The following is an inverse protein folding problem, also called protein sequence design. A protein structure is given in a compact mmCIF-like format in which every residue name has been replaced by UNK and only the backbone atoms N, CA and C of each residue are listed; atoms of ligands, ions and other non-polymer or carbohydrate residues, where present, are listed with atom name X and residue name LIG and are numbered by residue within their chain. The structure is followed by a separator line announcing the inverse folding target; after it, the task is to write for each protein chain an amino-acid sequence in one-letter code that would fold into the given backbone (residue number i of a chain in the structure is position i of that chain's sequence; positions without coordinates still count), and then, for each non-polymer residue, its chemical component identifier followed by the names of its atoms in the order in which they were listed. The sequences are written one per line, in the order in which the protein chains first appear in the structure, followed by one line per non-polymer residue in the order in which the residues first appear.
data_IF_335137145335
#
_entry.id   IF_335137145335
#
_cell.length_a   1.000
_cell.length_b   1.000
_cell.length_c   1.000
_cell.angle_alpha   90.00
_cell.angle_beta   90.00
_cell.angle_gamma   90.00
#
_symmetry.space_group_name_H-M   'P 1'
#
loop_
_entity.id
_entity.type
_entity.pdbx_description
1 polymer ?
#
# COMPACT_ATOMS: atom_id res chain seq x y z
N UNK A 1 -2.66 -21.93 53.89
CA UNK A 1 -3.85 -21.24 53.23
C UNK A 1 -3.26 -21.98 51.80
N UNK A 2 -3.70 -22.51 50.91
CA UNK A 2 -3.17 -22.70 49.80
C UNK A 2 -4.00 -21.89 48.72
N UNK A 3 -2.74 -20.74 47.97
CA UNK A 3 -3.31 -19.99 47.00
C UNK A 3 -3.84 -20.57 45.57
N UNK A 4 -4.95 -20.96 44.92
CA UNK A 4 -5.18 -21.65 44.07
C UNK A 4 -4.47 -21.64 42.43
N UNK A 5 -3.90 -21.87 41.86
CA UNK A 5 -3.05 -21.65 40.79
C UNK A 5 -3.46 -20.73 39.58
N UNK A 6 -4.43 -20.59 39.96
CA UNK A 6 -5.52 -19.59 38.60
C UNK A 6 -5.30 -18.43 39.28
N UNK A 7 -4.71 -17.84 40.79
CA UNK A 7 -4.56 -16.83 41.40
C UNK A 7 -3.34 -15.94 40.85
N UNK A 8 -2.09 -16.91 40.50
CA UNK A 8 -0.98 -16.73 40.33
C UNK A 8 -0.24 -15.96 38.81
N UNK A 9 -1.50 -16.89 37.92
CA UNK A 9 -1.15 -16.33 36.39
C UNK A 9 -1.94 -15.11 35.75
N UNK A 10 -2.37 -14.26 36.57
CA UNK A 10 -3.62 -12.87 36.50
C UNK A 10 -2.32 -11.50 37.00
N UNK A 11 -0.99 -11.91 37.58
CA UNK A 11 0.21 -11.13 38.52
C UNK A 11 1.28 -11.16 37.18
N UNK A 12 0.87 -11.86 35.94
CA UNK A 12 1.87 -11.40 35.24
C UNK A 12 1.70 -10.05 34.25
N UNK A 13 3.08 -9.31 34.76
CA UNK A 13 3.40 -8.10 34.02
C UNK A 13 2.50 -7.61 32.21
N UNK A 14 2.19 -9.12 31.34
CA UNK A 14 2.90 -9.44 29.82
C UNK A 14 1.55 -9.62 29.73
N UNK A 15 -0.14 -9.19 30.17
CA UNK A 15 -1.31 -9.97 29.69
C UNK A 15 -1.32 -8.19 29.01
N UNK A 16 -1.56 -8.19 28.30
CA UNK A 16 -2.42 -6.59 27.51
C UNK A 16 -3.10 -6.23 28.38
N UNK A 17 -3.61 -5.15 28.50
CA UNK A 17 -4.57 -4.57 29.60
C UNK A 17 -6.14 -4.88 28.57
N UNK A 18 -6.02 -4.85 27.68
CA UNK A 18 -7.14 -4.87 26.46
C UNK A 18 -7.83 -6.57 26.93
N UNK A 19 -6.99 -7.49 27.41
CA UNK A 19 -7.45 -9.05 27.36
C UNK A 19 -7.73 -9.11 28.95
N UNK A 20 -7.79 -7.74 30.19
CA UNK A 20 -8.06 -8.05 31.31
C UNK A 20 -9.28 -7.40 31.43
N UNK A 21 -10.48 -7.06 30.09
CA UNK A 21 -11.18 -6.26 30.30
C UNK A 21 -12.57 -7.16 29.59
N UNK A 22 -12.39 -8.59 29.71
CA UNK A 22 -13.59 -9.26 28.42
C UNK A 22 -12.52 -9.40 27.24
N UNK A 23 -12.69 -10.58 26.84
CA UNK A 23 -12.53 -11.15 25.31
C UNK A 23 -13.71 -9.40 24.29
N UNK A 24 -13.26 -8.74 23.29
CA UNK A 24 -13.79 -8.06 22.58
C UNK A 24 -14.96 -8.86 22.16
N UNK A 25 -16.17 -8.26 22.34
CA UNK A 25 -17.82 -8.95 21.69
C UNK A 25 -17.32 -9.29 20.23
N UNK A 26 -17.47 -10.52 19.72
CA UNK A 26 -17.32 -11.27 17.80
C UNK A 26 -17.67 -10.07 17.14
N UNK A 27 -18.93 -9.54 17.36
CA UNK A 27 -19.95 -9.20 16.72
C UNK A 27 -19.67 -7.22 16.58
N UNK A 28 -18.66 -7.08 17.61
CA UNK A 28 -17.56 -5.50 17.20
C UNK A 28 -16.89 -5.96 16.25
N UNK A 29 -15.91 -6.75 16.82
CA UNK A 29 -14.29 -7.52 15.85
C UNK A 29 -15.04 -7.27 14.05
N UNK A 30 -16.42 -8.15 14.36
CA UNK A 30 -16.75 -8.15 12.54
C UNK A 30 -17.18 -7.20 12.16
N UNK A 31 -17.81 -6.58 12.86
CA UNK A 31 -18.40 -4.95 12.64
C UNK A 31 -16.67 -4.29 12.19
N UNK A 32 -15.85 -3.84 12.72
CA UNK A 32 -14.53 -2.91 12.92
C UNK A 32 -14.18 -3.97 11.09
N UNK A 33 -14.28 -5.22 11.36
CA UNK A 33 -13.28 -6.03 10.14
C UNK A 33 -14.26 -5.44 8.58
N UNK A 34 -15.35 -5.15 8.87
CA UNK A 34 -15.96 -4.91 7.39
C UNK A 34 -15.62 -3.82 7.19
N UNK A 35 -15.70 -2.85 8.41
CA UNK A 35 -15.90 -1.29 8.04
C UNK A 35 -13.90 -1.23 7.11
N UNK A 36 -13.11 -1.93 7.85
CA UNK A 36 -12.34 -2.08 7.43
C UNK A 36 -11.76 -2.50 5.94
N UNK A 37 -12.45 -3.22 5.21
CA UNK A 37 -12.60 -3.65 3.94
C UNK A 37 -12.80 -2.91 2.88
N UNK A 38 -14.66 -2.10 3.30
CA UNK A 38 -15.11 -1.31 2.78
C UNK A 38 -14.04 -0.38 2.21
N UNK A 39 -13.72 0.07 3.50
CA UNK A 39 -12.78 1.56 3.65
C UNK A 39 -11.91 1.12 2.46
N UNK A 40 -11.00 0.15 2.56
CA UNK A 40 -10.05 -0.65 1.82
C UNK A 40 -10.47 -0.20 0.32
N UNK A 41 -11.11 -0.98 0.06
CA UNK A 41 -11.97 -0.94 -1.00
C UNK A 41 -12.36 0.09 -2.32
N UNK A 42 -12.67 0.68 -1.13
CA UNK A 42 -13.01 2.17 -1.64
C UNK A 42 -12.17 3.47 -1.92
N UNK A 43 -11.02 3.42 -0.85
CA UNK A 43 -9.54 3.69 -0.59
C UNK A 43 -8.58 3.38 -2.16
N UNK A 44 -8.93 2.32 -2.36
CA UNK A 44 -8.04 1.47 -3.85
C UNK A 44 -8.92 1.77 -4.89
N UNK A 45 -10.12 1.64 -4.92
CA UNK A 45 -10.92 2.62 -5.98
C UNK A 45 -10.64 3.90 -6.54
N UNK A 46 -10.59 4.85 -5.72
CA UNK A 46 -10.87 5.91 -5.94
C UNK A 46 -8.61 6.31 -6.05
N UNK A 47 -7.98 5.26 -5.22
CA UNK A 47 -6.42 5.54 -5.95
C UNK A 47 -6.46 5.18 -7.50
N UNK A 48 -7.07 3.83 -8.00
CA UNK A 48 -6.84 3.74 -8.96
C UNK A 48 -7.45 4.58 -10.26
N UNK A 49 -8.53 5.72 -9.61
CA UNK A 49 -9.23 6.45 -10.53
C UNK A 49 -8.00 7.79 -11.06
N UNK A 50 -7.88 8.28 -9.93
CA UNK A 50 -6.42 9.07 -9.93
C UNK A 50 -5.41 8.54 -10.80
N UNK A 51 -5.03 7.33 -10.43
CA UNK A 51 -4.15 6.91 -10.98
C UNK A 51 -4.36 6.58 -12.31
N UNK A 52 -5.90 6.61 -12.79
CA UNK A 52 -5.57 6.13 -14.44
C UNK A 52 -5.66 7.95 -14.97
N UNK A 53 -5.90 8.91 -14.44
CA UNK A 53 -5.99 10.43 -14.91
C UNK A 53 -4.06 10.36 -15.03
N UNK A 54 -3.25 10.03 -14.08
CA UNK A 54 -2.09 10.65 -14.37
C UNK A 54 -1.31 9.22 -15.34
N UNK A 55 -1.93 8.48 -15.66
CA UNK A 55 -1.27 7.94 -16.58
C UNK A 55 -1.59 8.33 -18.31
N UNK A 56 -3.18 8.61 -18.41
CA UNK A 56 -2.99 9.49 -19.26
C UNK A 56 -2.44 10.77 -19.55
N UNK A 57 -2.62 11.85 -18.14
CA UNK A 57 -1.36 12.79 -18.46
C UNK A 57 0.10 12.43 -18.92
N UNK A 58 0.67 11.93 -18.31
CA UNK A 58 1.93 10.81 -18.80
C UNK A 58 2.24 10.80 -20.14
N UNK A 59 1.09 9.63 -20.77
CA UNK A 59 1.38 9.36 -21.86
C UNK A 59 0.92 10.48 -23.00
N UNK A 60 0.32 11.85 -22.65
CA UNK A 60 0.28 12.61 -22.70
C UNK A 60 1.44 13.82 -23.51
N UNK A 61 2.24 14.15 -22.05
CA UNK A 61 3.44 14.49 -21.89
C UNK A 61 4.65 13.61 -22.72
N UNK A 62 4.89 12.29 -22.46
CA UNK A 62 6.01 11.73 -22.70
C UNK A 62 6.09 11.18 -24.21
N UNK A 63 4.97 11.14 -25.04
CA UNK A 63 4.86 10.22 -26.26
C UNK A 63 3.21 11.51 -27.17
N UNK A 64 2.53 12.62 -26.77
CA UNK A 64 1.76 13.40 -27.30
C UNK A 64 0.86 12.45 -27.80
N UNK A 65 0.50 11.34 -26.97
CA UNK A 65 -0.56 10.01 -27.25
C UNK A 65 -2.17 10.55 -26.42
N UNK A 66 -3.06 10.28 -26.36
CA UNK A 66 -4.34 10.83 -25.97
C UNK A 66 -4.74 9.14 -25.65
N UNK A 67 -4.33 8.34 -24.56
CA UNK A 67 -4.95 7.17 -24.13
C UNK A 67 -6.57 7.29 -23.26
N UNK A 68 -7.58 6.79 -23.88
CA UNK A 68 -8.70 6.65 -23.39
C UNK A 68 -8.80 6.24 -22.05
N UNK A 69 -9.86 7.06 -20.87
CA UNK A 69 -10.05 6.74 -20.09
C UNK A 69 -10.20 5.22 -19.47
N UNK A 70 -11.24 4.75 -19.83
CA UNK A 70 -11.17 3.41 -19.86
C UNK A 70 -10.29 2.15 -20.23
N UNK A 71 -9.39 2.76 -21.16
CA UNK A 71 -8.18 1.95 -21.05
C UNK A 71 -7.54 2.19 -20.44
N UNK A 72 -7.17 3.22 -19.88
CA UNK A 72 -6.44 3.35 -18.86
C UNK A 72 -6.26 2.98 -17.54
N UNK A 73 -7.69 2.39 -17.27
CA UNK A 73 -8.26 2.43 -15.87
C UNK A 73 -7.81 0.83 -16.11
N UNK A 74 -8.30 0.32 -16.99
CA UNK A 74 -8.43 -1.20 -17.64
C UNK A 74 -6.44 -1.36 -17.39
N UNK A 75 -5.98 -1.00 -17.59
CA UNK A 75 -4.32 -1.15 -17.63
C UNK A 75 -3.36 -0.88 -16.13
N UNK A 76 -3.87 0.18 -15.44
CA UNK A 76 -4.02 0.21 -14.50
C UNK A 76 -4.50 -1.40 -13.14
N UNK A 77 -5.49 -1.28 -13.40
CA UNK A 77 -6.06 -2.18 -12.72
C UNK A 77 -5.52 -3.76 -12.89
N UNK A 78 -5.29 -3.87 -14.24
CA UNK A 78 -4.64 -5.20 -14.30
C UNK A 78 -3.23 -5.35 -14.04
N UNK A 79 -2.55 -4.00 -13.90
CA UNK A 79 -1.03 -4.67 -13.62
C UNK A 79 -1.00 -4.07 -11.74
N UNK A 80 -2.24 -3.80 -11.11
CA UNK A 80 -2.54 -4.20 -10.02
C UNK A 80 -2.42 -5.52 -9.41
N UNK A 81 -3.47 -5.97 -10.56
CA UNK A 81 -3.64 -7.48 -9.98
C UNK A 81 -2.34 -8.17 -10.34
N UNK A 82 -1.73 -8.39 -11.42
CA UNK A 82 -0.66 -8.87 -12.17
C UNK A 82 0.56 -8.84 -11.09
N UNK A 83 0.69 -7.30 -10.72
CA UNK A 83 1.44 -6.94 -9.95
C UNK A 83 1.55 -7.91 -7.70
N UNK A 84 -0.35 -7.87 -7.82
CA UNK A 84 -0.45 -8.89 -6.46
C UNK A 84 -0.37 -10.32 -6.67
N UNK A 85 -0.54 -10.85 -8.19
CA UNK A 85 -0.38 -11.90 -7.65
C UNK A 85 1.06 -12.47 -8.16
N UNK A 86 2.36 -11.78 -8.82
CA UNK A 86 3.39 -11.84 -8.62
C UNK A 86 4.07 -11.86 -7.27
N UNK A 87 3.30 -11.07 -6.53
CA UNK A 87 4.06 -10.83 -5.03
C UNK A 87 3.05 -11.61 -4.28
N UNK A 88 2.26 -12.30 -4.42
CA UNK A 88 1.55 -13.14 -3.73
C UNK A 88 2.66 -14.98 -4.26
N UNK A 89 2.52 -15.01 -5.08
CA UNK A 89 3.50 -16.25 -5.25
C UNK A 89 5.09 -15.94 -4.99
N UNK A 90 5.47 -15.37 -5.91
CA UNK A 90 6.88 -14.72 -4.43
C UNK A 90 6.90 -14.30 -3.56
N UNK A 91 6.27 -13.60 -2.81
CA UNK A 91 6.18 -12.64 -1.41
C UNK A 91 5.68 -14.22 -0.39
N UNK A 92 4.77 -14.94 -0.73
CA UNK A 92 4.70 -15.90 0.20
C UNK A 92 5.76 -16.87 0.67
N UNK A 93 5.85 -17.64 -0.24
CA UNK A 93 6.98 -18.43 -0.38
C UNK A 93 8.46 -17.83 0.24
N UNK A 94 8.54 -16.40 -0.27
CA UNK A 94 9.94 -16.32 0.36
C UNK A 94 9.89 -15.97 2.21
N UNK A 95 8.40 -15.18 2.63
CA UNK A 95 7.96 -14.75 3.89
C UNK A 95 8.33 -16.17 4.71
N UNK A 96 7.41 -17.35 4.05
CA UNK A 96 7.57 -18.13 5.05
C UNK A 96 9.03 -18.82 4.70
N UNK A 97 9.64 -19.03 4.32
CA UNK A 97 10.90 -19.44 4.04
C UNK A 97 11.63 -18.72 5.25
N UNK A 98 11.73 -17.27 4.91
CA UNK A 98 12.46 -16.38 5.88
C UNK A 98 11.80 -16.80 7.27
N UNK A 99 10.95 -16.97 7.91
CA UNK A 99 9.97 -17.30 8.99
C UNK A 99 10.93 -18.62 9.36
N UNK A 100 10.65 -19.45 8.00
CA UNK A 100 11.55 -20.84 9.13
C UNK A 100 13.32 -20.90 9.05
N UNK A 101 13.86 -19.81 8.41
CA UNK A 101 15.13 -19.81 8.69
C UNK A 101 15.59 -18.59 9.70
N UNK A 102 14.54 -18.02 10.65
CA UNK A 102 15.17 -17.14 11.51
C UNK A 102 15.99 -16.06 10.83
N UNK A 103 15.86 -15.43 9.78
CA UNK A 103 16.38 -14.39 8.69
C UNK A 103 16.97 -13.14 9.46
N UNK A 104 17.66 -12.61 10.05
CA UNK A 104 18.04 -11.34 9.88
C UNK A 104 17.44 -9.91 9.28
N UNK A 105 16.77 -9.69 10.39
CA UNK A 105 15.85 -8.26 9.74
C UNK A 105 16.37 -7.41 8.53
N UNK A 106 17.84 -7.69 8.06
CA UNK A 106 18.15 -6.93 7.02
C UNK A 106 17.93 -7.22 6.01
N UNK A 107 17.82 -8.55 5.71
CA UNK A 107 18.02 -9.47 4.33
C UNK A 107 16.12 -9.38 4.16
N UNK A 108 15.03 -9.08 5.23
CA UNK A 108 13.43 -8.42 4.91
C UNK A 108 13.98 -7.36 4.11
N UNK A 109 14.74 -6.59 4.43
CA UNK A 109 14.67 -5.31 3.90
C UNK A 109 15.14 -5.03 2.44
N UNK A 110 16.46 -5.75 2.12
CA UNK A 110 16.94 -6.04 0.60
C UNK A 110 16.12 -6.64 -0.09
N UNK A 111 15.55 -7.75 0.12
CA UNK A 111 13.97 -8.48 -0.23
C UNK A 111 13.38 -7.28 -0.70
N UNK A 112 12.61 -6.87 0.19
CA UNK A 112 11.92 -5.54 0.04
C UNK A 112 12.09 -4.53 -1.18
N UNK A 113 13.70 -3.81 -1.20
CA UNK A 113 14.29 -3.10 -2.35
C UNK A 113 14.53 -3.58 -3.49
N UNK A 114 14.60 -5.13 -3.90
CA UNK A 114 14.58 -5.74 -4.50
C UNK A 114 13.47 -6.18 -5.35
N UNK A 115 12.06 -5.90 -4.59
CA UNK A 115 10.58 -5.69 -5.36
C UNK A 115 10.40 -4.41 -5.81
N UNK A 116 11.26 -3.27 -5.88
CA UNK A 116 10.86 -2.06 -6.46
C UNK A 116 11.02 -2.19 -7.48
N UNK A 117 12.42 -2.42 -8.39
CA UNK A 117 12.95 -3.02 -9.58
C UNK A 117 11.96 -3.71 -10.48
N UNK A 118 11.40 -4.74 -9.90
CA UNK A 118 10.46 -5.72 -10.11
C UNK A 118 9.08 -4.98 -10.63
N UNK A 119 8.58 -4.56 -9.68
CA UNK A 119 6.93 -3.81 -9.49
C UNK A 119 7.24 -2.67 -10.86
N UNK A 120 8.35 -1.90 -11.12
CA UNK A 120 8.41 -0.88 -11.80
C UNK A 120 8.30 -1.41 -13.28
N UNK A 121 9.29 -2.56 -13.72
CA UNK A 121 9.45 -3.79 -14.60
C UNK A 121 8.22 -4.09 -15.27
N UNK A 122 7.18 -4.60 -13.82
CA UNK A 122 5.57 -5.41 -14.53
C UNK A 122 4.52 -4.08 -14.68
N UNK A 123 4.99 -3.17 -14.19
CA UNK A 123 4.41 -2.33 -14.19
C UNK A 123 4.58 -1.83 -16.03
N UNK A 124 5.32 -1.40 -16.16
CA UNK A 124 5.74 -0.97 -17.50
C UNK A 124 5.91 -1.81 -19.12
N UNK A 125 5.76 -3.10 -18.30
CA UNK A 125 5.58 -4.81 -19.23
C UNK A 125 3.97 -4.40 -19.72
N UNK A 126 3.36 -4.43 -18.43
CA UNK A 126 2.05 -4.15 -18.82
C UNK A 126 1.53 -3.23 -19.75
N UNK A 127 1.78 -1.71 -19.25
CA UNK A 127 1.87 -0.21 -20.12
C UNK A 127 2.11 -0.84 -21.56
N UNK A 128 3.20 -1.01 -21.48
CA UNK A 128 3.86 -1.51 -22.99
C UNK A 128 2.59 -1.87 -23.96
N UNK A 129 2.57 -3.47 -23.17
CA UNK A 129 1.72 -4.34 -23.87
C UNK A 129 0.64 -4.35 -24.60
N UNK A 130 -0.39 -3.59 -23.37
CA UNK A 130 -1.71 -3.24 -23.66
C UNK A 130 -1.52 -1.54 -24.63
N UNK A 131 -0.55 -1.23 -25.23
CA UNK A 131 -0.38 0.44 -25.65
C UNK A 131 0.19 0.30 -27.17
N UNK A 132 0.69 -0.97 -27.29
CA UNK A 132 1.71 -1.45 -28.61
C UNK A 132 3.17 -0.03 -28.64
N UNK A 133 3.18 0.52 -27.50
CA UNK A 133 4.59 0.89 -26.63
C UNK A 133 5.68 -0.22 -26.56
N UNK A 134 7.42 0.47 -27.17
CA UNK A 134 8.33 -0.21 -26.21
C UNK A 134 8.79 0.04 -24.74
N UNK A 135 9.17 -0.80 -24.65
CA UNK A 135 9.43 -1.05 -23.20
C UNK A 135 9.94 0.23 -22.47
N UNK A 136 10.77 1.07 -23.61
CA UNK A 136 11.36 1.98 -23.11
C UNK A 136 10.93 3.39 -22.74
N UNK A 137 9.28 3.32 -23.85
CA UNK A 137 8.67 4.13 -23.86
C UNK A 137 7.67 4.01 -23.01
N UNK A 138 7.28 3.19 -22.25
CA UNK A 138 6.41 2.30 -21.18
C UNK A 138 6.81 2.77 -19.85
N UNK A 139 8.11 2.56 -19.62
CA UNK A 139 8.96 2.85 -18.33
C UNK A 139 8.93 4.59 -18.18
N UNK A 140 9.29 5.22 -19.57
CA UNK A 140 9.39 6.88 -18.78
C UNK A 140 7.66 7.44 -19.32
N UNK A 141 6.93 6.74 -19.55
CA UNK A 141 5.32 6.79 -18.72
C UNK A 141 5.46 6.15 -17.62
N UNK A 142 5.78 5.45 -16.82
CA UNK A 142 5.49 4.80 -15.46
C UNK A 142 6.62 5.94 -14.63
N UNK A 143 7.44 6.18 -15.20
CA UNK A 143 8.41 7.23 -14.38
C UNK A 143 7.88 8.69 -13.85
N UNK A 144 7.47 9.05 -15.48
CA UNK A 144 6.80 10.38 -15.15
C UNK A 144 4.98 10.06 -14.40
N UNK A 145 4.44 9.26 -14.27
CA UNK A 145 3.14 8.79 -13.75
C UNK A 145 4.13 9.35 -12.07
N UNK A 146 5.58 8.53 -11.36
CA UNK A 146 5.67 8.00 -10.09
C UNK A 146 6.20 9.57 -9.88
N UNK A 147 6.73 10.75 -10.65
CA UNK A 147 7.30 11.77 -10.30
C UNK A 147 6.00 12.69 -10.17
N UNK A 148 4.85 12.58 -11.27
CA UNK A 148 3.91 13.40 -10.63
C UNK A 148 3.20 13.06 -9.47
N UNK A 149 2.91 11.69 -8.52
CA UNK A 149 2.54 10.93 -7.99
C UNK A 149 3.40 11.76 -6.44
N UNK A 150 4.45 11.66 -6.66
CA UNK A 150 5.56 12.39 -5.96
C UNK A 150 5.58 13.87 -5.33
N UNK A 151 5.35 14.67 -6.57
CA UNK A 151 5.10 16.19 -6.35
C UNK A 151 3.69 16.62 -5.66
N UNK A 152 2.87 15.98 -6.09
CA UNK A 152 1.42 15.92 -5.45
C UNK A 152 1.51 15.45 -3.84
N UNK A 153 1.79 14.28 -3.79
CA UNK A 153 2.00 14.07 -2.41
C UNK A 153 3.02 15.05 -1.29
N UNK A 154 3.85 15.58 -1.93
CA UNK A 154 4.52 16.63 -1.37
C UNK A 154 3.84 17.70 -1.20
N UNK A 155 3.41 18.28 -2.47
CA UNK A 155 2.32 19.54 -2.05
C UNK A 155 1.12 19.21 -1.12
N UNK A 156 0.54 17.99 -0.98
CA UNK A 156 -0.45 17.21 -0.25
C UNK A 156 0.07 17.76 1.21
N UNK A 157 1.21 17.11 1.46
CA UNK A 157 2.04 17.04 2.54
C UNK A 157 2.63 18.42 3.44
N UNK A 158 2.92 19.27 2.59
CA UNK A 158 3.52 20.58 2.84
C UNK A 158 1.92 21.14 3.52
N UNK A 159 0.94 21.37 2.71
CA UNK A 159 -0.30 22.05 2.85
C UNK A 159 -0.89 21.13 4.02
N UNK A 160 -1.06 19.91 4.36
CA UNK A 160 -1.46 19.41 6.03
C UNK A 160 -0.48 19.78 6.54
N UNK A 161 0.99 19.84 6.60
CA UNK A 161 1.77 20.64 7.49
C UNK A 161 1.27 22.11 8.30
N UNK A 162 1.26 22.83 7.07
CA UNK A 162 1.27 24.26 6.88
C UNK A 162 -0.11 24.31 8.07
N UNK A 163 -1.40 23.59 7.51
CA UNK A 163 -2.41 23.91 8.43
C UNK A 163 -2.40 23.28 10.06
N UNK A 164 -1.63 22.57 10.05
CA UNK A 164 -1.78 21.88 11.21
C UNK A 164 -0.74 23.03 11.79
N UNK A 165 0.21 23.26 11.30
CA UNK A 165 1.03 24.93 12.23
C UNK A 165 0.07 25.67 11.84
N UNK A 166 -0.92 26.09 11.84
CA UNK A 166 -1.81 27.62 11.22
C UNK A 166 -2.22 27.18 12.59
N UNK A 167 -3.16 25.69 12.51
CA UNK A 167 -3.82 25.74 13.89
C UNK A 167 -3.96 25.32 15.10
N UNK A 168 -2.51 24.87 15.30
CA UNK A 168 -1.62 24.38 16.41
C UNK A 168 -0.87 25.76 17.18
N UNK A 169 -1.01 26.51 16.41
CA UNK A 169 -0.39 27.75 16.71
C UNK A 169 -1.25 29.07 17.00
N UNK A 170 -2.98 28.76 16.45
CA UNK A 170 -3.79 29.48 16.64
C UNK A 170 -4.20 28.81 17.84
N UNK A 171 -4.22 27.04 18.63
CA UNK A 171 -4.60 27.01 19.53
C UNK A 171 -3.46 27.01 20.88
N UNK A 172 -2.10 27.24 20.52
CA UNK A 172 -1.51 27.62 21.71
C UNK A 172 -1.83 28.52 22.23
N UNK A 173 -2.33 28.55 23.67
CA UNK A 173 -2.98 29.40 24.71
C UNK A 173 -1.58 30.53 25.24
#
# INVERSE_FOLDING_TARGET
MPVSPHAALLSLPVVPLAWQRGAPDPTALLGVGIAFLLGAALAFAVSLLIQAVFLRLAASLVLKEEIPFGDALLTLFLSYVIAGAITFVIGLPVGFVAGLLDLPEGLGLAINLLGLPLTIGIQAAVIARRHDLSFGQALLIYLAMMVMGFLIGLVIALVVIGLLLAFGVALAP
#
